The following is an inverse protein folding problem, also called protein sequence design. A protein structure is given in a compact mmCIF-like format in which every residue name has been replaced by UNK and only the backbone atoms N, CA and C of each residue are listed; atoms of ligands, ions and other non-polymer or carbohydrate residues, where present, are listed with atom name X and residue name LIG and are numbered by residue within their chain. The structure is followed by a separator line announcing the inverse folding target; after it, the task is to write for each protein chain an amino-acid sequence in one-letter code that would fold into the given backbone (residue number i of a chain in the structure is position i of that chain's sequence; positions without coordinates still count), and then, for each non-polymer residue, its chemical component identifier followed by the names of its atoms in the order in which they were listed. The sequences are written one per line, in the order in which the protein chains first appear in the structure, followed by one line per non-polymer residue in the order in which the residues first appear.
data_IF_307844455313
#
_entry.id   IF_307844455313
#
_cell.length_a   1.000
_cell.length_b   1.000
_cell.length_c   1.000
_cell.angle_alpha   90.00
_cell.angle_beta   90.00
_cell.angle_gamma   90.00
#
_symmetry.space_group_name_H-M   'P 1'
#
loop_
_entity.id
_entity.type
_entity.pdbx_description
1 polymer ?
#
# COMPACT_ATOMS: atom_id res chain seq x y z
N UNK A 1 -23.00 -31.86 7.34
CA UNK A 1 -23.92 -30.38 7.42
C UNK A 1 -23.32 -29.70 8.45
N UNK A 2 -22.50 -28.15 7.31
CA UNK A 2 -22.07 -27.44 8.04
C UNK A 2 -23.29 -26.14 7.93
N UNK A 3 -23.44 -25.24 8.51
CA UNK A 3 -24.00 -24.03 8.69
C UNK A 3 -23.15 -22.96 7.87
N UNK A 4 -23.13 -23.31 6.47
CA UNK A 4 -22.86 -21.74 5.81
C UNK A 4 -23.81 -20.35 6.62
N UNK A 5 -22.60 -19.78 7.07
CA UNK A 5 -23.00 -18.39 7.28
C UNK A 5 -22.96 -17.28 5.81
N UNK A 6 -24.59 -17.13 5.81
CA UNK A 6 -25.08 -16.46 4.67
C UNK A 6 -24.18 -14.88 5.26
N UNK A 7 -23.12 -14.67 4.81
CA UNK A 7 -22.90 -13.21 4.46
C UNK A 7 -23.99 -12.11 4.30
N UNK A 8 -24.42 -10.96 5.41
CA UNK A 8 -24.90 -9.93 4.73
C UNK A 8 -24.27 -9.40 3.85
N UNK A 9 -25.13 -9.32 2.94
CA UNK A 9 -24.76 -7.89 1.62
C UNK A 9 -24.47 -6.83 2.44
N UNK A 10 -23.24 -5.49 1.75
CA UNK A 10 -22.99 -4.78 2.54
C UNK A 10 -24.37 -3.35 2.21
N UNK A 11 -25.03 -3.98 1.29
CA UNK A 11 -26.74 -3.26 1.19
C UNK A 11 -27.33 -3.63 2.37
N UNK A 12 -27.35 -4.05 3.19
CA UNK A 12 -28.08 -4.56 4.42
C UNK A 12 -27.85 -4.00 5.85
N UNK A 13 -27.04 -3.40 6.06
CA UNK A 13 -26.52 -2.76 6.92
C UNK A 13 -27.68 -1.50 6.87
N UNK A 14 -29.12 -1.59 7.86
CA UNK A 14 -30.12 -0.69 7.95
C UNK A 14 -29.46 0.84 8.21
N UNK A 15 -28.40 1.22 8.51
CA UNK A 15 -27.53 2.33 9.19
C UNK A 15 -26.31 3.02 7.84
N UNK A 16 -26.50 2.13 6.66
CA UNK A 16 -26.17 2.29 5.93
C UNK A 16 -26.30 3.86 5.04
N UNK A 17 -26.71 4.34 5.45
CA UNK A 17 -27.23 5.85 5.08
C UNK A 17 -27.50 7.19 6.19
N UNK A 18 -26.93 7.16 6.95
CA UNK A 18 -26.41 8.21 7.72
C UNK A 18 -25.28 8.63 7.23
N UNK A 19 -25.48 9.50 6.55
CA UNK A 19 -23.87 10.13 6.67
C UNK A 19 -23.19 10.49 8.20
N UNK A 20 -22.06 9.73 8.67
CA UNK A 20 -21.65 9.85 10.11
C UNK A 20 -20.91 11.21 9.75
N UNK A 21 -22.39 12.55 10.38
CA UNK A 21 -21.23 14.07 10.72
C UNK A 21 -20.12 14.38 12.13
N UNK A 22 -19.45 13.32 12.00
CA UNK A 22 -18.41 13.20 13.12
C UNK A 22 -17.15 13.33 12.92
N UNK A 23 -17.10 14.92 12.36
CA UNK A 23 -15.49 15.11 11.62
C UNK A 23 -14.82 15.65 13.44
N UNK A 24 -15.51 16.13 14.42
CA UNK A 24 -14.95 16.48 15.52
C UNK A 24 -15.83 15.54 16.60
N UNK A 25 -15.18 15.82 17.94
CA UNK A 25 -15.68 15.54 19.16
C UNK A 25 -15.41 13.61 19.50
N UNK A 26 -16.27 12.93 20.58
CA UNK A 26 -15.97 12.01 21.11
C UNK A 26 -15.82 10.87 20.21
N UNK A 27 -16.92 11.00 18.63
CA UNK A 27 -16.57 10.04 17.49
C UNK A 27 -15.05 10.17 16.75
N UNK A 28 -13.95 10.76 17.25
CA UNK A 28 -12.87 11.03 16.99
C UNK A 28 -11.86 11.11 18.07
N UNK A 29 -12.27 10.25 19.07
CA UNK A 29 -11.29 9.13 19.82
C UNK A 29 -10.73 8.00 19.77
N UNK A 30 -9.29 8.00 19.76
CA UNK A 30 -9.07 6.68 19.21
C UNK A 30 -9.29 5.22 20.35
N UNK A 31 -9.78 5.61 21.66
CA UNK A 31 -10.26 4.57 22.37
C UNK A 31 -11.60 4.29 22.12
N UNK A 32 -12.30 5.10 21.24
CA UNK A 32 -13.79 4.34 21.03
C UNK A 32 -13.91 3.81 19.16
N UNK A 33 -12.82 4.15 18.67
CA UNK A 33 -12.40 3.71 17.16
C UNK A 33 -13.23 2.22 17.57
N UNK A 34 -13.63 1.38 16.31
CA UNK A 34 -14.16 -0.07 16.36
C UNK A 34 -12.42 -0.65 16.36
N UNK A 35 -12.83 -2.12 16.24
CA UNK A 35 -11.47 -2.78 15.73
C UNK A 35 -11.14 -3.34 14.67
N UNK A 36 -11.60 -2.79 13.70
CA UNK A 36 -11.74 -2.45 12.12
C UNK A 36 -12.06 -1.42 12.21
N UNK A 37 -11.36 -0.67 11.05
CA UNK A 37 -11.30 0.34 10.74
C UNK A 37 -13.06 0.87 9.44
N UNK A 38 -13.79 1.59 9.80
CA UNK A 38 -14.66 2.34 8.70
C UNK A 38 -14.80 3.40 8.53
N UNK A 39 -15.44 4.28 7.43
CA UNK A 39 -14.77 5.40 7.18
C UNK A 39 -14.96 6.65 8.01
N UNK A 40 -15.84 6.51 9.32
CA UNK A 40 -15.99 7.23 10.34
C UNK A 40 -14.76 7.63 10.89
N UNK A 41 -14.02 6.54 11.44
CA UNK A 41 -12.66 6.71 11.81
C UNK A 41 -11.55 7.19 10.95
N UNK A 42 -12.12 6.57 10.01
CA UNK A 42 -10.72 7.71 8.72
C UNK A 42 -11.44 9.20 8.56
N UNK A 43 -12.60 9.34 8.60
CA UNK A 43 -12.77 11.01 8.68
C UNK A 43 -12.33 11.61 9.78
N UNK A 44 -12.52 11.21 10.85
CA UNK A 44 -11.70 11.75 12.11
C UNK A 44 -10.67 11.78 11.70
N UNK A 45 -9.32 11.08 10.98
CA UNK A 45 -8.54 11.22 11.46
C UNK A 45 -7.95 12.40 9.96
N UNK A 46 -8.42 11.94 8.49
CA UNK A 46 -7.93 12.54 7.68
C UNK A 46 -8.68 14.16 7.91
N UNK A 47 -9.80 14.26 8.29
CA UNK A 47 -10.78 15.54 8.01
C UNK A 47 -10.34 17.39 8.86
N UNK A 48 -10.08 16.60 10.10
CA UNK A 48 -9.42 17.84 10.82
C UNK A 48 -7.99 18.51 9.78
N UNK A 49 -6.87 17.89 9.43
CA UNK A 49 -6.01 18.39 8.95
C UNK A 49 -5.72 17.77 7.45
N UNK A 50 -6.07 17.11 6.80
CA UNK A 50 -5.59 16.55 5.86
C UNK A 50 -6.37 16.59 4.77
N UNK A 51 -8.11 17.14 5.07
CA UNK A 51 -9.16 17.27 4.11
C UNK A 51 -8.78 17.42 2.11
N UNK A 52 -7.56 17.44 2.11
CA UNK A 52 -6.96 17.10 0.72
C UNK A 52 -6.86 16.46 0.53
N UNK A 53 -6.36 15.72 1.41
CA UNK A 53 -6.30 13.74 0.87
C UNK A 53 -7.35 12.85 0.44
N UNK A 54 -8.18 13.21 1.36
CA UNK A 54 -9.78 12.85 1.26
C UNK A 54 -10.73 13.05 -0.15
N UNK A 55 -10.07 14.53 -0.22
CA UNK A 55 -11.06 15.28 -1.77
C UNK A 55 -10.08 14.34 -3.05
N UNK A 56 -8.51 14.25 -2.71
CA UNK A 56 -7.70 13.46 -4.12
C UNK A 56 -8.69 12.28 -3.81
N UNK A 57 -8.87 11.76 -3.08
CA UNK A 57 -9.24 10.10 -3.05
C UNK A 57 -10.47 9.77 -3.79
N UNK A 58 -11.53 11.21 -3.30
CA UNK A 58 -12.31 10.77 -4.17
C UNK A 58 -12.48 12.01 -5.45
N UNK A 59 -11.77 12.10 -5.93
CA UNK A 59 -11.61 12.91 -7.54
C UNK A 59 -11.21 11.96 -8.55
N UNK A 60 -9.97 10.55 -7.66
CA UNK A 60 -8.92 9.90 -8.40
C UNK A 60 -8.89 8.72 -8.18
N UNK A 61 -9.59 8.30 -6.70
CA UNK A 61 -9.75 7.04 -6.55
C UNK A 61 -10.65 6.09 -6.78
N UNK A 62 -10.61 4.83 -6.94
CA UNK A 62 -11.41 3.66 -7.06
C UNK A 62 -11.23 3.01 -6.04
N UNK A 63 -11.66 2.54 -4.91
CA UNK A 63 -11.35 1.75 -3.54
C UNK A 63 -11.81 0.16 -3.65
N UNK A 64 -11.20 -0.70 -3.15
CA UNK A 64 -11.57 -1.77 -3.09
C UNK A 64 -10.88 -2.37 -1.44
N UNK A 65 -11.60 -2.97 -1.04
CA UNK A 65 -11.40 -3.54 0.80
C UNK A 65 -11.52 -4.99 0.06
N UNK A 66 -10.43 -5.49 0.45
CA UNK A 66 -9.83 -7.41 0.95
C UNK A 66 -9.45 -7.90 2.06
N UNK A 67 -10.06 -9.20 2.17
CA UNK A 67 -9.68 -9.61 3.44
C UNK A 67 -8.04 -9.89 3.00
N UNK A 68 -7.91 -10.17 2.33
CA UNK A 68 -5.91 -10.37 2.23
C UNK A 68 -5.75 -9.95 0.82
N UNK A 69 -4.71 -9.73 0.80
CA UNK A 69 -3.78 -9.38 -1.14
C UNK A 69 -2.72 -9.57 -0.26
N UNK A 70 -2.13 -10.44 -0.98
CA UNK A 70 -0.48 -11.14 -1.20
C UNK A 70 -0.06 -11.25 -2.57
N UNK A 71 1.33 -11.22 -2.61
CA UNK A 71 2.09 -11.60 -3.88
C UNK A 71 2.63 -12.94 -3.82
N UNK A 72 2.60 -13.74 -5.01
CA UNK A 72 3.38 -15.14 -4.77
C UNK A 72 4.66 -14.87 -5.92
N UNK A 73 5.48 -13.94 -5.65
CA UNK A 73 6.77 -13.56 -6.05
C UNK A 73 7.76 -14.71 -6.70
N UNK A 74 7.96 -14.80 -7.83
CA UNK A 74 9.20 -15.35 -8.38
C UNK A 74 10.79 -14.76 -7.48
N UNK A 75 11.16 -16.05 -6.91
CA UNK A 75 12.82 -15.36 -5.74
C UNK A 75 13.66 -16.55 -6.51
N UNK A 76 14.65 -16.20 -6.81
CA UNK A 76 15.96 -17.49 -7.23
C UNK A 76 16.73 -17.73 -6.05
N UNK A 77 16.80 -18.42 -5.04
CA UNK A 77 17.56 -18.60 -3.87
C UNK A 77 19.10 -19.46 -3.98
N UNK A 78 19.64 -18.80 -5.23
CA UNK A 78 20.54 -19.40 -5.73
C UNK A 78 20.72 -20.76 -6.02
N UNK A 79 19.93 -21.69 -6.21
CA UNK A 79 19.82 -22.93 -6.93
C UNK A 79 18.64 -23.22 -7.46
N UNK A 80 17.30 -22.45 -7.39
CA UNK A 80 16.53 -22.56 -7.83
C UNK A 80 15.82 -21.71 -7.99
N UNK A 81 14.70 -21.74 -8.65
CA UNK A 81 13.25 -20.02 -8.49
C UNK A 81 12.37 -21.03 -7.51
N UNK A 82 12.21 -19.95 -6.48
CA UNK A 82 10.85 -20.69 -5.54
C UNK A 82 9.81 -19.29 -5.86
N UNK A 83 8.76 -19.74 -4.83
CA UNK A 83 7.74 -18.66 -4.64
C UNK A 83 7.98 -18.15 -3.18
N UNK A 84 8.29 -16.78 -3.12
CA UNK A 84 8.32 -16.13 -1.48
C UNK A 84 6.97 -15.13 -1.72
N UNK A 85 6.45 -15.45 -0.75
CA UNK A 85 4.71 -15.30 -0.47
C UNK A 85 5.06 -13.81 0.55
N UNK A 86 4.65 -12.84 -0.17
CA UNK A 86 4.62 -11.40 0.50
C UNK A 86 3.14 -11.19 0.32
N UNK A 87 2.89 -10.71 1.94
CA UNK A 87 1.11 -10.44 2.26
C UNK A 87 1.46 -8.65 1.89
N UNK A 88 0.49 -8.18 1.33
CA UNK A 88 1.12 -6.42 1.10
C UNK A 88 0.39 -6.10 2.08
N UNK A 89 -0.29 -4.84 2.54
CA UNK A 89 -1.04 -3.60 3.14
C UNK A 89 -1.84 -3.10 2.34
N UNK A 90 -1.77 -3.46 1.22
CA UNK A 90 -2.29 -2.29 0.44
C UNK A 90 -1.70 -2.30 -0.93
N UNK A 91 -2.33 -1.64 -2.31
CA UNK A 91 -1.83 -1.56 -3.50
C UNK A 91 -2.65 -0.04 -4.27
N UNK A 92 -1.26 0.67 -4.90
CA UNK A 92 -2.49 1.36 -5.58
C UNK A 92 -1.71 1.30 -7.14
N UNK A 93 -2.37 0.96 -8.49
CA UNK A 93 -1.84 1.39 -9.59
C UNK A 93 -2.96 1.85 -10.63
N UNK A 94 -2.88 2.63 -11.57
CA UNK A 94 -2.90 3.47 -12.61
C UNK A 94 -4.30 2.18 -13.72
N UNK A 95 -5.62 2.62 -13.35
CA UNK A 95 -6.37 1.95 -14.58
C UNK A 95 -6.13 2.04 -15.82
N UNK A 96 -5.42 2.68 -16.09
CA UNK A 96 -5.26 3.58 -17.65
C UNK A 96 -6.36 4.82 -18.16
N UNK A 97 -6.91 5.62 -17.13
CA UNK A 97 -8.33 5.88 -17.57
C UNK A 97 -7.88 7.28 -16.46
N UNK A 98 -6.58 7.38 -15.56
CA UNK A 98 -6.28 8.65 -14.96
C UNK A 98 -7.16 8.28 -14.17
N UNK A 99 -7.31 7.34 -13.45
CA UNK A 99 -8.15 6.73 -11.91
C UNK A 99 -6.45 6.13 -11.02
N UNK A 100 -6.83 5.95 -10.44
CA UNK A 100 -6.24 5.13 -9.23
C UNK A 100 -6.78 4.33 -8.31
N UNK A 101 -6.45 2.90 -8.66
CA UNK A 101 -7.24 1.82 -8.30
C UNK A 101 -6.49 1.49 -6.95
N UNK A 102 -7.04 1.46 -5.51
CA UNK A 102 -6.36 1.69 -4.50
C UNK A 102 -7.15 0.61 -3.70
N UNK A 103 -6.05 -0.85 -3.50
CA UNK A 103 -6.70 -1.77 -2.41
C UNK A 103 -6.24 -1.99 -0.88
N UNK A 104 -7.28 -2.02 -0.22
CA UNK A 104 -7.22 -2.19 1.58
C UNK A 104 -7.69 -3.01 2.24
N UNK A 105 -6.71 -3.64 2.94
CA UNK A 105 -7.11 -4.72 3.82
C UNK A 105 -8.36 -4.19 4.65
N UNK A 106 -9.57 -4.89 4.77
CA UNK A 106 -10.53 -4.79 5.79
C UNK A 106 -10.49 -5.46 7.10
N UNK A 107 -9.53 -5.92 7.52
CA UNK A 107 -9.11 -6.63 9.11
C UNK A 107 -7.74 -5.95 9.78
N UNK A 108 -7.50 -4.58 9.70
CA UNK A 108 -6.18 -3.95 10.05
C UNK A 108 -7.47 -2.64 10.54
N UNK A 109 -7.08 -1.67 11.72
CA UNK A 109 -7.43 -0.96 12.79
C UNK A 109 -7.18 0.17 11.97
N UNK A 110 -8.19 1.24 12.48
CA UNK A 110 -7.95 2.71 11.45
C UNK A 110 -7.05 2.98 11.31
N UNK A 111 -5.67 3.43 12.44
CA UNK A 111 -4.39 3.88 12.01
C UNK A 111 -3.82 3.20 10.71
N UNK A 112 -3.71 1.62 10.99
CA UNK A 112 -3.72 1.00 9.61
C UNK A 112 -4.25 1.62 8.19
N UNK A 113 -5.01 1.10 7.96
CA UNK A 113 -6.15 1.35 6.98
C UNK A 113 -5.93 3.21 6.75
N UNK A 114 -5.67 4.05 7.51
CA UNK A 114 -5.26 5.77 7.42
C UNK A 114 -4.28 5.76 6.71
N UNK A 115 -3.18 5.12 7.47
CA UNK A 115 -1.69 4.91 6.94
C UNK A 115 -1.75 4.56 5.60
N UNK A 116 -2.46 3.08 5.40
CA UNK A 116 -2.56 2.96 3.73
C UNK A 116 -3.20 3.93 2.67
N UNK A 117 -4.22 4.29 3.05
CA UNK A 117 -4.95 5.44 2.13
C UNK A 117 -4.08 6.43 2.08
N UNK A 118 -3.18 6.85 2.68
CA UNK A 118 -2.22 8.51 2.91
C UNK A 118 -0.82 7.93 1.68
N UNK A 119 -0.56 6.58 2.19
CA UNK A 119 0.69 6.04 1.29
C UNK A 119 0.13 5.44 -0.14
N UNK A 120 -1.32 5.31 -0.27
CA UNK A 120 -1.48 5.11 -1.70
C UNK A 120 -1.77 6.46 -2.36
N UNK A 121 -2.06 7.42 -1.73
CA UNK A 121 -2.58 8.76 -2.31
C UNK A 121 -1.28 9.55 -2.15
N UNK A 122 -0.38 9.04 -1.78
CA UNK A 122 1.09 9.95 -1.90
C UNK A 122 1.32 9.39 -2.91
N UNK A 123 1.91 8.07 -3.84
CA UNK A 123 1.81 7.70 -5.05
C UNK A 123 1.45 8.34 -6.25
N UNK A 124 0.20 8.80 -5.89
CA UNK A 124 -0.89 10.13 -6.96
C UNK A 124 0.05 11.29 -7.73
N UNK A 125 0.79 11.57 -6.58
CA UNK A 125 1.50 12.81 -6.27
C UNK A 125 2.99 12.69 -7.06
N UNK A 126 3.53 11.70 -7.13
CA UNK A 126 5.21 11.52 -7.44
C UNK A 126 5.22 11.30 -8.80
N UNK A 127 6.14 12.14 -9.37
CA UNK A 127 6.83 12.20 -10.82
C UNK A 127 7.10 10.89 -11.19
N UNK A 128 6.36 10.80 -12.54
CA UNK A 128 6.64 10.03 -13.37
C UNK A 128 8.36 9.00 -13.45
N UNK A 129 8.85 10.34 -13.15
CA UNK A 129 10.75 10.74 -13.71
C UNK A 129 11.17 9.10 -12.27
N UNK A 130 10.63 9.20 -11.28
CA UNK A 130 10.86 7.99 -10.25
C UNK A 130 10.95 6.87 -10.21
N UNK A 131 11.99 6.06 -10.04
CA UNK A 131 12.20 4.83 -9.93
C UNK A 131 11.22 4.69 -9.15
N UNK A 132 10.95 3.25 -9.26
CA UNK A 132 10.17 2.31 -8.37
C UNK A 132 10.50 2.38 -6.92
N UNK A 133 11.65 1.83 -6.53
CA UNK A 133 12.19 1.88 -5.14
C UNK A 133 12.19 4.12 -4.52
N UNK A 134 12.54 4.81 -5.23
CA UNK A 134 12.39 6.14 -4.79
C UNK A 134 10.93 6.68 -4.73
N UNK A 135 10.22 6.01 -5.43
CA UNK A 135 8.97 6.43 -5.06
C UNK A 135 8.19 5.29 -4.09
N UNK A 136 8.58 4.27 -3.88
CA UNK A 136 8.44 3.61 -2.73
C UNK A 136 9.52 4.30 -1.05
N UNK A 137 10.34 4.61 -1.06
CA UNK A 137 11.12 5.56 -0.40
C UNK A 137 10.40 6.80 0.06
N UNK A 138 10.09 7.46 -0.68
CA UNK A 138 9.56 8.77 -0.86
C UNK A 138 8.03 8.66 -0.38
N UNK A 139 7.50 7.74 -0.37
CA UNK A 139 6.22 7.40 0.21
C UNK A 139 5.90 7.00 1.62
N UNK A 140 7.01 5.98 2.06
CA UNK A 140 7.27 5.65 3.39
C UNK A 140 7.69 6.79 4.00
N UNK A 141 8.67 7.66 3.59
CA UNK A 141 9.25 8.61 4.34
C UNK A 141 8.30 9.99 4.93
N UNK A 142 7.49 10.30 3.81
CA UNK A 142 6.20 11.07 4.21
C UNK A 142 5.03 10.69 4.86
N UNK A 143 4.88 8.86 4.67
CA UNK A 143 3.56 8.42 5.84
C UNK A 143 4.35 8.20 6.64
N UNK A 144 5.64 7.84 7.27
CA UNK A 144 6.33 7.78 8.83
C UNK A 144 5.93 9.76 9.34
N UNK A 145 6.41 10.61 8.43
CA UNK A 145 6.20 11.74 8.60
C UNK A 145 4.86 12.54 9.38
N UNK A 146 4.12 11.90 8.48
CA UNK A 146 2.11 12.10 8.74
C UNK A 146 1.98 11.39 9.91
N UNK A 147 2.66 10.36 10.02
CA UNK A 147 2.00 9.28 10.95
C UNK A 147 2.75 9.58 12.38
N UNK A 148 3.82 10.15 12.74
CA UNK A 148 4.49 11.17 13.55
C UNK A 148 3.54 12.47 13.56
N UNK A 149 3.34 13.11 13.00
CA UNK A 149 2.58 14.57 13.21
C UNK A 149 1.45 14.14 13.85
N UNK A 150 0.18 13.11 13.92
CA UNK A 150 -0.98 12.66 13.92
C UNK A 150 -0.25 12.38 15.07
N UNK A 151 0.32 11.71 15.46
CA UNK A 151 0.16 10.79 16.64
C UNK A 151 -0.34 9.14 16.64
N UNK A 152 -0.32 8.98 15.22
CA UNK A 152 -0.04 7.82 14.91
C UNK A 152 0.93 6.48 14.95
N UNK A 153 0.92 5.21 15.71
CA UNK A 153 1.89 4.19 15.89
C UNK A 153 2.42 4.13 14.98
N UNK A 154 2.03 4.40 13.13
CA UNK A 154 3.26 3.92 12.26
C UNK A 154 3.65 2.58 12.33
N UNK A 155 5.21 2.76 11.57
CA UNK A 155 5.95 1.71 11.87
C UNK A 155 7.01 1.69 12.37
N UNK A 156 7.23 2.07 13.93
CA UNK A 156 7.79 2.18 14.88
C UNK A 156 9.27 1.77 14.79
N UNK A 157 10.36 0.86 13.65
CA UNK A 157 10.96 0.28 13.50
C UNK A 157 11.44 1.07 12.20
N UNK A 158 11.04 2.27 11.38
CA UNK A 158 11.22 2.90 10.58
C UNK A 158 11.70 4.47 10.89
N UNK A 159 11.18 4.36 12.24
CA UNK A 159 11.76 5.89 13.44
C UNK A 159 13.02 5.59 14.16
N UNK A 160 13.56 7.10 14.05
CA UNK A 160 14.93 7.50 14.86
C UNK A 160 14.72 8.47 15.77
N UNK A 161 15.41 8.33 17.06
CA UNK A 161 15.13 9.78 17.60
C UNK A 161 16.28 10.75 17.55
N UNK A 162 16.30 11.76 17.11
CA UNK A 162 17.34 13.07 17.46
C UNK A 162 17.98 13.13 18.26
N UNK A 163 18.97 14.10 18.07
CA UNK A 163 19.90 14.26 19.66
C UNK A 163 18.97 15.47 20.63
N UNK A 164 17.61 15.90 19.69
CA UNK A 164 16.95 16.70 20.90
C UNK A 164 15.74 15.86 21.89
N UNK A 165 15.76 14.31 20.97
CA UNK A 165 14.41 13.58 21.47
C UNK A 165 13.03 13.75 20.87
N UNK A 166 13.58 14.24 19.50
CA UNK A 166 12.13 14.40 18.97
C UNK A 166 12.36 13.24 18.09
N UNK A 167 11.03 12.43 17.69
CA UNK A 167 10.74 11.35 16.64
C UNK A 167 10.71 11.95 15.29
N UNK A 168 11.57 11.27 14.39
CA UNK A 168 11.46 11.57 12.90
C UNK A 168 11.74 10.56 12.35
N UNK A 169 11.34 10.29 11.02
CA UNK A 169 11.18 8.82 9.76
C UNK A 169 13.18 8.91 9.74
N UNK A 170 13.45 7.31 9.90
CA UNK A 170 14.69 7.26 9.94
C UNK A 170 14.86 6.77 8.23
N UNK A 171 15.76 7.53 7.57
CA UNK A 171 16.17 7.53 5.99
C UNK A 171 16.70 5.80 6.17
N UNK A 172 17.83 5.70 6.93
CA UNK A 172 18.40 4.68 6.51
C UNK A 172 17.65 3.29 6.45
N UNK A 173 16.78 3.06 7.44
CA UNK A 173 15.85 2.21 8.01
C UNK A 173 15.17 2.25 6.74
N UNK A 174 14.56 3.28 6.15
CA UNK A 174 13.28 3.09 5.25
C UNK A 174 13.87 2.87 3.83
N UNK A 175 15.14 2.94 3.67
CA UNK A 175 15.80 2.68 2.62
C UNK A 175 16.26 1.34 2.68
N UNK A 176 16.43 0.51 3.61
CA UNK A 176 16.62 -0.83 4.01
C UNK A 176 15.46 -1.72 3.78
N UNK A 177 14.84 -1.26 4.09
CA UNK A 177 13.52 -1.72 4.42
C UNK A 177 12.90 -1.51 2.89
N UNK A 178 12.74 -0.75 2.01
CA UNK A 178 12.25 -0.34 0.70
C UNK A 178 12.95 -1.73 -0.01
N UNK A 179 14.46 -1.62 -0.04
CA UNK A 179 15.76 -2.63 -0.56
C UNK A 179 15.45 -4.12 -0.59
N UNK A 180 14.76 -4.35 0.33
CA UNK A 180 14.56 -5.62 1.04
C UNK A 180 13.09 -6.36 0.44
N UNK A 181 12.27 -4.79 0.65
CA UNK A 181 10.88 -6.04 0.48
C UNK A 181 10.74 -5.92 -0.77
N UNK A 182 11.06 -4.64 -1.65
CA UNK A 182 10.77 -4.99 -3.10
C UNK A 182 11.81 -4.95 -4.02
N UNK A 183 11.45 -5.87 -4.87
CA UNK A 183 13.18 -6.63 -5.89
C UNK A 183 13.20 -5.60 -6.99
N UNK A 184 12.50 -4.44 -7.53
CA UNK A 184 12.73 -4.10 -8.57
C UNK A 184 13.33 -2.74 -7.72
N UNK A 185 14.69 -3.12 -7.14
CA UNK A 185 15.64 -2.22 -7.70
C UNK A 185 15.87 -1.76 -9.17
N UNK A 186 15.70 -0.84 -9.66
CA UNK A 186 16.23 -0.88 -11.17
C UNK A 186 18.18 -0.81 -10.99
N UNK A 187 18.20 -1.40 -11.83
CA UNK A 187 20.58 -1.62 -11.26
C UNK A 187 20.26 -0.69 -11.86
N UNK A 188 21.70 0.00 -11.48
CA UNK A 188 22.05 1.34 -11.16
C UNK A 188 22.75 1.86 -13.31
N UNK A 189 22.50 0.67 -14.14
CA UNK A 189 22.71 0.77 -15.26
C UNK A 189 21.49 1.00 -16.15
N UNK A 190 20.09 0.62 -15.53
CA UNK A 190 18.98 0.52 -16.19
C UNK A 190 18.00 -0.20 -16.55
N UNK A 191 18.54 -1.55 -16.24
CA UNK A 191 17.82 -2.86 -16.31
C UNK A 191 16.70 -3.60 -15.38
N UNK A 192 16.10 -4.22 -15.48
CA UNK A 192 15.30 -4.58 -14.89
C UNK A 192 15.14 -6.06 -14.98
N UNK A 193 14.33 -6.82 -13.91
CA UNK A 193 13.82 -8.32 -14.32
C UNK A 193 12.73 -8.62 -14.82
N UNK A 194 12.25 -8.70 -16.16
CA UNK A 194 11.33 -8.67 -16.54
C UNK A 194 10.40 -10.33 -17.06
N UNK A 195 11.38 -11.36 -16.89
CA UNK A 195 10.78 -12.51 -17.02
C UNK A 195 11.85 -13.86 -16.81
N UNK A 196 11.56 -15.15 -16.63
CA UNK A 196 12.44 -16.22 -15.79
C UNK A 196 11.78 -17.31 -16.63
N UNK A 197 13.17 -18.20 -16.84
CA UNK A 197 13.08 -19.82 -16.85
C UNK A 197 13.80 -20.23 -15.77
N UNK A 198 13.17 -21.72 -15.52
CA UNK A 198 12.83 -22.53 -14.29
C UNK A 198 13.97 -23.39 -14.51
N UNK A 199 14.24 -23.95 -15.70
CA UNK A 199 15.23 -24.97 -16.06
C UNK A 199 15.26 -25.18 -17.55
N UNK A 200 16.73 -24.66 -17.79
CA UNK A 200 17.90 -23.90 -16.54
C UNK A 200 17.38 -22.43 -16.42
N UNK A 201 17.94 -22.38 -15.07
CA UNK A 201 17.34 -21.58 -14.40
C UNK A 201 18.00 -20.46 -15.15
N UNK A 202 17.40 -19.51 -15.83
CA UNK A 202 17.72 -18.21 -16.19
C UNK A 202 16.61 -16.89 -16.08
N UNK A 203 17.36 -15.85 -16.09
CA UNK A 203 16.86 -14.58 -15.69
C UNK A 203 16.84 -13.63 -17.48
N UNK A 204 15.90 -12.98 -17.61
CA UNK A 204 15.58 -12.35 -18.64
C UNK A 204 15.62 -10.34 -17.88
N UNK A 205 16.73 -9.76 -18.74
CA UNK A 205 16.95 -7.99 -17.59
C UNK A 205 16.38 -7.67 -19.31
N UNK A 206 15.76 -6.55 -18.97
CA UNK A 206 15.16 -5.57 -20.14
C UNK A 206 15.61 -4.12 -19.32
N UNK A 207 16.08 -3.24 -20.42
CA UNK A 207 16.43 -2.02 -20.55
C UNK A 207 15.18 -0.90 -21.01
N UNK A 208 14.41 -0.57 -20.46
CA UNK A 208 13.18 0.48 -20.88
C UNK A 208 13.53 1.48 -21.76
N UNK A 209 14.44 1.84 -21.31
CA UNK A 209 15.06 3.22 -22.16
C UNK A 209 15.86 2.81 -23.69
N UNK A 210 16.18 1.64 -23.98
CA UNK A 210 16.81 0.99 -25.05
C UNK A 210 15.99 -0.36 -25.36
N UNK A 211 14.98 0.07 -25.03
CA UNK A 211 14.16 -1.66 -25.67
C UNK A 211 15.33 -2.73 -25.73
N UNK A 212 16.22 -2.81 -25.34
CA UNK A 212 16.89 -4.00 -24.92
C UNK A 212 16.79 -5.68 -24.34
N UNK A 213 16.39 -6.49 -24.35
CA UNK A 213 16.46 -7.65 -23.96
C UNK A 213 17.88 -8.57 -23.90
N UNK A 214 18.21 -9.04 -22.45
CA UNK A 214 18.90 -10.20 -22.38
C UNK A 214 18.77 -11.29 -21.89
N UNK A 215 19.11 -12.11 -22.13
CA UNK A 215 19.15 -14.00 -20.94
C UNK A 215 20.59 -13.70 -20.57
N UNK A 216 20.28 -14.00 -18.68
CA UNK A 216 21.67 -14.35 -18.62
C UNK A 216 21.19 -15.89 -17.53
N UNK A 217 22.23 -16.44 -17.10
CA UNK A 217 22.16 -16.95 -15.71
C UNK A 217 21.52 -16.88 -14.64
N UNK A 218 20.35 -17.31 -13.96
CA UNK A 218 19.77 -16.75 -12.62
C UNK A 218 20.81 -16.66 -11.62
N UNK A 219 20.94 -15.38 -10.76
CA UNK A 219 21.71 -15.36 -9.35
C UNK A 219 20.97 -15.06 -8.15
N UNK A 220 21.32 -15.67 -7.19
CA UNK A 220 20.40 -15.34 -6.03
C UNK A 220 20.07 -13.94 -6.26
N UNK A 221 18.90 -14.03 -5.36
CA UNK A 221 18.37 -12.74 -5.17
C UNK A 221 17.58 -12.02 -6.32
N UNK A 222 17.66 -12.59 -7.33
CA UNK A 222 16.89 -12.05 -8.83
C UNK A 222 15.43 -12.50 -8.11
N UNK A 223 14.54 -11.78 -8.23
CA UNK A 223 13.14 -11.68 -8.29
C UNK A 223 12.40 -10.99 -9.41
N UNK A 224 10.80 -10.96 -9.26
CA UNK A 224 9.92 -10.54 -10.07
C UNK A 224 8.70 -10.06 -9.26
N UNK A 225 8.09 -8.83 -9.22
CA UNK A 225 6.74 -9.14 -8.56
C UNK A 225 6.09 -10.07 -9.56
N UNK A 226 5.12 -10.56 -8.45
CA UNK A 226 3.88 -11.62 -8.97
C UNK A 226 2.01 -10.64 -9.14
N UNK A 227 1.66 -10.53 -9.96
CA UNK A 227 0.31 -9.70 -10.04
C UNK A 227 -0.21 -10.58 -8.35
N UNK A 228 -0.83 -9.16 -7.35
CA UNK A 228 -1.25 -9.26 -6.43
C UNK A 228 -2.91 -10.30 -6.49
N UNK A 229 -2.91 -11.06 -5.63
CA UNK A 229 -4.03 -11.98 -5.34
C UNK A 229 -4.80 -11.35 -4.64
N UNK A 230 -6.51 -11.52 -4.48
CA UNK A 230 -6.95 -11.20 -3.41
C UNK A 230 -8.23 -11.43 -2.96
N UNK A 231 -8.35 -11.66 -1.53
CA UNK A 231 -9.49 -12.34 -1.18
C UNK A 231 -10.77 -11.68 -0.63
N UNK A 232 -11.92 -12.04 -0.85
CA UNK A 232 -13.39 -11.27 -0.34
C UNK A 232 -13.14 -10.15 -0.77
N UNK A 233 -13.35 -9.47 -2.22
CA UNK A 233 -13.86 -8.17 -2.61
C UNK A 233 -14.90 -7.62 -2.43
N UNK A 234 -14.64 -6.19 -1.87
CA UNK A 234 -16.01 -5.68 -2.15
C UNK A 234 -15.22 -3.74 -2.68
N UNK A 235 -16.29 -3.19 -3.49
CA UNK A 235 -16.07 -2.45 -3.29
C UNK A 235 -16.51 -1.23 -2.45
N UNK A 236 -15.69 0.31 -2.27
CA UNK A 236 -15.26 1.24 -1.43
C UNK A 236 -15.87 2.53 -2.82
N UNK A 237 -16.82 2.61 -2.38
CA UNK A 237 -17.90 4.31 -3.31
C UNK A 237 -16.59 5.59 -2.56
N UNK A 238 -15.94 5.45 -3.84
CA UNK A 238 -15.36 7.15 -3.90
C UNK A 238 -16.11 8.32 -3.53
N UNK A 239 -17.61 8.13 -3.31
CA UNK A 239 -18.03 9.23 -2.51
C UNK A 239 -18.42 8.99 -0.95
N UNK A 240 -17.82 7.93 -0.69
CA UNK A 240 -17.33 8.00 1.27
C UNK A 240 -16.32 9.01 1.60
N UNK A 241 -15.36 9.21 0.77
CA UNK A 241 -14.34 10.15 0.83
C UNK A 241 -14.60 11.82 0.92
N UNK A 242 -15.25 12.01 2.07
CA UNK A 242 -16.06 13.02 2.00
C UNK A 242 -15.45 14.10 3.31
N UNK A 243 -15.22 15.38 3.69
CA UNK A 243 -15.05 15.92 4.83
C UNK A 243 -16.08 17.13 5.25
N UNK A 244 -17.43 17.11 4.25
CA UNK A 244 -18.27 17.74 3.90
C UNK A 244 -20.01 17.40 4.24
#
# INVERSE_FOLDING_TARGET
MGRELRLEEPSQRQDAGAKVACITGDCCNPASWPAHWDMACIRCIFCPDDAEVMSRARAHGEFWVYDEIYYDDPYFDGKAWITRRFHGGGFAYDDGNGKKVVGLLRKVDCAAAAETIYHEMWHTAQPDTMTPNEKEFDAYYNTELWTIRKGLSGRNYLRMTDSYGNTLPDRDAITAYVNETYPQAVQPDGWIIDDYIKQPPQTREFNEATGEARWRPSREGDGLYAEAQKVSEANLEAAEFYCE
#
